data_IF_023787908082
#
_entry.id   IF_023787908082
#
_cell.length_a   1.000
_cell.length_b   1.000
_cell.length_c   1.000
_cell.angle_alpha   90.00
_cell.angle_beta   90.00
_cell.angle_gamma   90.00
#
_symmetry.space_group_name_H-M   'P 1'
#
loop_
_entity.id
_entity.type
_entity.pdbx_description
1 polymer ?
#
# COMPACT_ATOMS: atom_id res chain seq x y z
N UNK A 1 11.77 8.64 17.67
CA UNK A 1 10.80 8.57 16.46
C UNK A 1 10.40 7.49 16.32
N UNK A 2 9.91 6.72 15.66
CA UNK A 2 9.86 5.21 14.81
C UNK A 2 10.34 5.47 13.89
N UNK A 3 10.92 4.49 13.13
CA UNK A 3 11.28 4.57 11.77
C UNK A 3 10.31 4.44 10.96
N UNK A 4 9.09 4.16 10.74
CA UNK A 4 8.05 4.03 9.82
C UNK A 4 7.19 5.61 10.01
N UNK A 5 7.59 6.73 10.76
CA UNK A 5 7.28 8.32 10.57
C UNK A 5 8.08 9.06 9.57
N UNK A 6 9.45 8.40 9.67
CA UNK A 6 10.73 9.00 8.77
C UNK A 6 10.44 8.42 6.94
N UNK A 7 9.92 7.16 6.98
CA UNK A 7 9.59 7.07 5.90
C UNK A 7 8.50 7.48 4.94
N UNK A 8 7.56 8.05 5.49
CA UNK A 8 6.20 8.70 5.41
C UNK A 8 6.55 9.83 5.38
N UNK A 9 7.24 10.44 5.62
CA UNK A 9 7.63 12.32 5.57
C UNK A 9 8.98 12.31 4.10
N UNK A 10 9.62 11.08 3.59
CA UNK A 10 9.82 11.25 2.66
C UNK A 10 9.37 11.39 1.27
N UNK A 11 9.47 12.09 -0.03
CA UNK A 11 8.57 12.10 -1.32
C UNK A 11 7.99 10.90 -1.83
N UNK A 12 6.58 10.91 -2.54
CA UNK A 12 6.60 9.64 -2.54
C UNK A 12 7.58 8.62 -3.47
N UNK A 13 8.27 9.39 -4.31
CA UNK A 13 9.32 8.26 -5.07
C UNK A 13 10.42 7.47 -4.40
N UNK A 14 10.26 8.12 -3.53
CA UNK A 14 10.82 7.17 -2.09
C UNK A 14 10.39 5.86 -1.58
N UNK A 15 9.00 6.62 -1.12
CA UNK A 15 8.31 5.14 -0.45
C UNK A 15 8.23 4.00 -1.95
N UNK A 16 8.13 4.17 -3.06
CA UNK A 16 8.49 3.09 -4.43
C UNK A 16 9.28 2.88 -4.11
N UNK A 17 10.56 3.54 -3.98
CA UNK A 17 11.99 3.03 -4.29
C UNK A 17 12.65 1.97 -2.86
N UNK A 18 11.54 2.45 -1.89
CA UNK A 18 12.06 1.42 -1.15
C UNK A 18 10.83 0.10 -1.05
N UNK A 19 10.09 0.00 -1.22
CA UNK A 19 9.26 -0.92 -1.88
C UNK A 19 9.68 -1.99 -2.86
N UNK A 20 10.51 -1.32 -3.93
CA UNK A 20 10.70 -2.29 -4.97
C UNK A 20 12.03 -2.77 -4.49
N UNK A 21 13.44 -2.09 -3.73
CA UNK A 21 14.38 -2.46 -2.86
C UNK A 21 14.04 -3.56 -1.87
N UNK A 22 12.81 -3.33 -1.31
CA UNK A 22 12.36 -4.86 -0.75
C UNK A 22 11.52 -5.79 -1.07
N UNK A 23 11.11 -5.56 -2.53
CA UNK A 23 10.80 -6.46 -3.83
C UNK A 23 11.64 -7.57 -4.16
N UNK A 24 12.92 -6.53 -4.85
CA UNK A 24 14.22 -6.89 -5.18
C UNK A 24 14.74 -8.32 -4.11
N UNK A 25 14.67 -7.62 -3.06
CA UNK A 25 15.05 -8.52 -2.08
C UNK A 25 14.46 -9.99 -1.49
N UNK A 26 13.23 -9.90 -1.74
CA UNK A 26 11.90 -10.94 -1.43
C UNK A 26 12.24 -12.20 -2.34
N UNK A 27 12.83 -11.43 -3.63
CA UNK A 27 12.79 -12.03 -4.97
C UNK A 27 14.18 -12.89 -4.77
N UNK A 28 15.40 -12.00 -4.19
CA UNK A 28 16.67 -12.95 -4.22
C UNK A 28 16.87 -13.26 -3.27
N UNK A 29 15.45 -13.45 -2.15
CA UNK A 29 15.69 -14.21 -1.09
C UNK A 29 15.21 -15.95 -1.40
N UNK A 30 13.79 -15.65 -2.09
CA UNK A 30 13.23 -16.68 -2.87
C UNK A 30 14.30 -17.51 -3.49
N UNK A 31 14.71 -16.75 -4.47
CA UNK A 31 16.14 -17.31 -5.19
C UNK A 31 16.70 -18.09 -4.95
N UNK A 32 17.26 -17.89 -3.41
CA UNK A 32 18.33 -18.30 -2.93
C UNK A 32 18.06 -19.51 -2.32
N UNK A 33 16.73 -19.33 -1.11
CA UNK A 33 16.28 -20.30 -0.84
C UNK A 33 15.90 -22.19 -1.68
N UNK A 34 15.50 -21.55 -2.76
CA UNK A 34 15.06 -22.86 -3.74
C UNK A 34 16.42 -22.73 -4.38
N UNK A 35 17.31 -22.40 -4.67
CA UNK A 35 18.27 -22.67 -5.33
C UNK A 35 19.33 -23.97 -4.22
N UNK A 36 19.25 -23.54 -2.77
CA UNK A 36 19.84 -24.37 -2.13
C UNK A 36 19.34 -25.62 -1.65
N UNK A 37 17.71 -25.40 -1.80
CA UNK A 37 16.77 -26.95 -1.80
C UNK A 37 16.18 -27.11 -2.22
N UNK A 38 16.72 -28.25 -3.40
CA UNK A 38 15.59 -29.05 -4.07
C UNK A 38 14.57 -29.62 -3.63
N UNK A 39 14.52 -30.22 -2.53
CA UNK A 39 13.65 -31.46 -1.95
C UNK A 39 12.47 -30.61 -1.30
N UNK A 40 12.67 -28.95 -0.97
CA UNK A 40 11.55 -28.51 -0.20
C UNK A 40 10.86 -27.65 -1.19
N UNK A 41 11.61 -27.44 -2.64
CA UNK A 41 10.99 -26.76 -3.96
C UNK A 41 9.67 -27.43 -4.09
N UNK A 42 10.19 -29.02 -4.47
CA UNK A 42 9.25 -29.83 -5.05
C UNK A 42 7.65 -30.03 -4.22
N UNK A 43 8.38 -30.38 -3.13
CA UNK A 43 6.75 -30.46 -2.05
C UNK A 43 5.76 -29.11 -2.31
N UNK A 44 6.90 -27.63 -1.93
CA UNK A 44 6.31 -26.27 -1.90
C UNK A 44 5.54 -26.34 -2.83
N UNK A 45 6.15 -26.51 -4.51
CA UNK A 45 5.07 -26.23 -5.77
C UNK A 45 3.81 -27.12 -5.55
N UNK A 46 3.83 -28.35 -4.89
CA UNK A 46 2.91 -29.14 -4.69
C UNK A 46 1.48 -28.55 -3.85
N UNK A 47 2.20 -27.96 -2.75
CA UNK A 47 1.36 -27.43 -1.73
C UNK A 47 0.84 -25.96 -2.29
N UNK A 48 1.49 -25.69 -3.16
CA UNK A 48 1.30 -24.45 -3.83
C UNK A 48 0.04 -24.59 -4.75
N UNK A 49 0.11 -24.99 -5.62
CA UNK A 49 -1.14 -25.69 -6.43
C UNK A 49 -2.04 -26.12 -6.06
N UNK A 50 -1.95 -26.65 -4.99
CA UNK A 50 -3.26 -27.74 -4.16
C UNK A 50 -4.09 -26.95 -3.22
N UNK A 51 -3.40 -25.51 -2.24
CA UNK A 51 -3.95 -25.20 -1.59
C UNK A 51 -3.95 -23.61 -1.14
N UNK A 52 -2.98 -23.26 -2.04
CA UNK A 52 -2.24 -21.80 -1.72
C UNK A 52 -3.01 -20.86 -2.93
N UNK A 53 -3.11 -21.50 -4.54
CA UNK A 53 -3.40 -20.80 -5.30
C UNK A 53 -4.78 -20.13 -5.14
N UNK A 54 -5.95 -20.52 -4.53
CA UNK A 54 -7.30 -20.61 -4.54
C UNK A 54 -7.08 -19.73 -3.59
N UNK A 55 -6.76 -19.95 -2.45
CA UNK A 55 -6.92 -18.71 -1.48
C UNK A 55 -5.80 -17.27 -1.65
N UNK A 56 -5.08 -17.42 -2.46
CA UNK A 56 -4.64 -16.14 -3.01
C UNK A 56 -5.17 -15.40 -3.66
N UNK A 57 -5.74 -16.17 -5.01
CA UNK A 57 -6.81 -15.36 -5.62
C UNK A 57 -8.32 -14.72 -5.64
N UNK A 58 -8.55 -15.65 -4.49
CA UNK A 58 -9.87 -15.37 -4.10
C UNK A 58 -9.26 -14.30 -2.89
N UNK A 59 -8.56 -14.34 -1.82
CA UNK A 59 -8.19 -13.13 -0.61
C UNK A 59 -7.88 -11.61 -1.52
N UNK A 60 -6.75 -11.97 -2.97
CA UNK A 60 -6.45 -10.56 -3.70
C UNK A 60 -7.29 -9.69 -4.12
N UNK A 61 -8.27 -11.05 -4.93
CA UNK A 61 -9.71 -10.65 -5.39
C UNK A 61 -10.78 -9.42 -4.10
N UNK A 62 -11.07 -10.33 -3.31
CA UNK A 62 -11.58 -9.55 -2.04
C UNK A 62 -10.86 -8.42 -1.56
N UNK A 63 -9.78 -8.17 -1.20
CA UNK A 63 -9.07 -6.99 -0.71
C UNK A 63 -8.98 -6.13 -2.05
N UNK A 64 -8.84 -6.18 -3.02
CA UNK A 64 -9.06 -5.43 -4.06
C UNK A 64 -10.57 -4.90 -4.48
N UNK A 65 -11.19 -5.71 -4.49
CA UNK A 65 -12.91 -4.97 -4.30
C UNK A 65 -13.38 -4.18 -3.03
N UNK A 66 -12.71 -4.29 -2.46
CA UNK A 66 -13.04 -3.87 -0.75
C UNK A 66 -12.50 -2.38 -0.59
N UNK A 67 -11.20 -2.22 -1.29
CA UNK A 67 -10.71 -1.24 -1.25
C UNK A 67 -10.92 -0.33 -2.47
N UNK A 68 -11.09 -1.26 -3.46
CA UNK A 68 -12.45 -0.15 -4.91
C UNK A 68 -13.08 0.32 -4.32
N UNK A 69 -14.14 -0.08 -3.18
CA UNK A 69 -15.53 0.04 -2.91
C UNK A 69 -15.22 1.33 -2.02
N UNK A 70 -14.22 1.08 -0.67
CA UNK A 70 -13.82 2.22 0.45
C UNK A 70 -12.85 3.73 -0.03
N UNK A 71 -12.41 3.23 -1.34
CA UNK A 71 -11.59 4.52 -1.70
C UNK A 71 -11.65 5.82 -1.48
N UNK A 72 -13.31 6.02 -2.59
CA UNK A 72 -13.83 7.14 -2.63
C UNK A 72 -14.30 7.36 -1.18
N UNK A 73 -14.82 7.04 -0.15
CA UNK A 73 -15.20 6.60 0.97
C UNK A 73 -14.11 7.56 1.92
N UNK A 74 -13.16 6.87 1.95
CA UNK A 74 -12.46 7.40 2.75
C UNK A 74 -11.13 8.39 2.31
N UNK A 75 -10.75 9.18 0.88
CA UNK A 75 -10.66 10.24 0.47
C UNK A 75 -11.65 11.08 0.64
N UNK A 76 -12.86 11.36 0.16
CA UNK A 76 -14.31 12.07 1.04
C UNK A 76 -14.09 12.47 2.13
N UNK A 77 -14.32 11.63 3.60
CA UNK A 77 -14.04 11.73 4.45
C UNK A 77 -12.84 12.29 5.08
N UNK A 78 -11.44 12.03 4.71
CA UNK A 78 -10.25 12.37 4.82
C UNK A 78 -9.97 14.29 4.49
N UNK A 79 -10.53 14.31 3.28
CA UNK A 79 -10.78 15.73 2.60
C UNK A 79 -11.35 16.61 3.96
N UNK A 80 -12.60 16.55 3.95
CA UNK A 80 -13.74 17.08 4.70
C UNK A 80 -13.72 17.29 5.95
N UNK A 81 -13.53 16.48 6.30
CA UNK A 81 -12.75 16.08 8.18
C UNK A 81 -11.24 16.70 8.44
N UNK A 82 -10.08 16.50 7.70
CA UNK A 82 -8.67 17.03 7.92
C UNK A 82 -8.45 18.15 7.33
N UNK A 83 -8.60 17.56 5.56
CA UNK A 83 -7.78 18.94 5.11
C UNK A 83 -8.56 19.80 4.80
N UNK A 84 -10.34 19.79 4.84
CA UNK A 84 -10.69 21.17 4.71
C UNK A 84 -11.07 22.35 5.75
N UNK A 85 -10.84 21.56 7.05
CA UNK A 85 -10.90 22.37 8.15
C UNK A 85 -9.76 23.41 8.40
N UNK A 86 -10.96 24.11 9.24
CA UNK A 86 -9.59 25.69 9.23
C UNK A 86 -8.50 25.65 10.03
N UNK A 87 -8.30 24.67 10.82
CA UNK A 87 -7.39 24.34 11.88
C UNK A 87 -6.00 23.61 11.23
N UNK A 88 -6.32 23.03 10.07
CA UNK A 88 -5.60 22.63 8.84
C UNK A 88 -5.39 23.50 8.22
N UNK A 89 -5.38 24.23 7.75
CA UNK A 89 -4.99 25.70 6.67
C UNK A 89 -4.24 26.51 7.66
N UNK A 90 -4.42 26.94 9.05
CA UNK A 90 -3.80 27.42 9.99
C UNK A 90 -2.37 27.13 10.57
N UNK A 91 -2.24 25.74 10.74
CA UNK A 91 -1.25 24.83 10.82
C UNK A 91 -0.06 24.65 9.61
N UNK A 92 -0.95 24.40 8.37
CA UNK A 92 -0.37 24.78 7.49
C UNK A 92 0.25 26.21 7.01
N UNK A 93 -0.52 27.37 7.32
CA UNK A 93 0.04 28.36 6.70
C UNK A 93 1.42 28.98 8.08
N UNK A 94 1.06 28.71 9.19
CA UNK A 94 2.54 28.81 10.16
C UNK A 94 3.67 27.99 10.15
N UNK A 95 3.11 26.68 9.34
CA UNK A 95 4.72 25.56 8.89
C UNK A 95 5.05 26.07 7.44
N UNK A 96 4.22 26.69 6.43
CA UNK A 96 5.13 27.10 5.08
C UNK A 96 5.33 28.86 5.70
N UNK A 97 4.80 29.88 6.16
CA UNK A 97 4.90 30.92 6.01
C UNK A 97 4.08 31.49 5.19
N UNK A 98 3.13 30.96 4.42
CA UNK A 98 1.75 31.51 3.26
C UNK A 98 1.03 31.93 4.24
N UNK A 99 0.22 33.19 3.82
CA UNK A 99 -1.00 33.55 4.40
C UNK A 99 -2.46 32.83 3.93
N UNK A 100 -3.44 32.89 4.57
CA UNK A 100 -4.26 31.43 4.60
C UNK A 100 -5.03 31.68 3.05
N UNK A 101 -5.11 32.99 2.96
CA UNK A 101 -5.85 33.69 1.18
C UNK A 101 -4.69 33.63 -0.03
N UNK A 102 -3.70 33.28 0.34
CA UNK A 102 -2.50 32.36 -0.60
C UNK A 102 -2.10 31.37 -0.42
N UNK A 103 -3.25 30.70 0.10
CA UNK A 103 -2.47 29.40 0.23
C UNK A 103 -3.22 28.42 -1.31
N UNK A 104 -3.13 27.68 -2.42
CA UNK A 104 -3.05 27.17 -3.56
C UNK A 104 -3.67 25.40 -2.74
N UNK A 105 -4.69 25.44 -3.22
CA UNK A 105 -6.02 24.30 -3.24
C UNK A 105 -5.09 22.64 -3.50
N UNK A 106 -4.61 23.12 -4.51
CA UNK A 106 -3.76 21.84 -5.39
C UNK A 106 -2.30 21.72 -4.48
N UNK A 107 -1.38 22.40 -3.45
CA UNK A 107 -0.25 21.97 -2.78
C UNK A 107 -1.00 21.49 -1.25
N UNK A 108 -2.68 21.83 -0.38
CA UNK A 108 -2.73 22.06 -0.05
C UNK A 108 -3.33 20.26 0.41
N UNK A 109 -3.86 20.08 -0.97
CA UNK A 109 -4.81 18.65 -0.87
C UNK A 109 -3.54 17.75 -1.61
N UNK A 110 -2.14 17.97 -1.95
CA UNK A 110 -1.02 16.88 -2.12
C UNK A 110 -0.98 15.30 -1.60
N UNK A 111 -0.62 15.68 0.19
CA UNK A 111 -0.68 14.50 0.53
C UNK A 111 -2.36 13.57 0.38
N UNK A 112 -3.41 14.35 0.26
CA UNK A 112 -4.69 13.20 -0.12
C UNK A 112 -4.16 12.56 -1.81
N UNK A 113 -3.71 13.39 -2.53
CA UNK A 113 -3.77 12.92 -3.57
C UNK A 113 -2.81 11.92 -3.57
N UNK A 114 -1.77 12.30 -3.24
CA UNK A 114 -0.66 10.69 -3.12
C UNK A 114 -1.34 9.73 -2.56
N UNK A 115 -2.61 9.62 -0.98
CA UNK A 115 -2.78 8.85 -0.82
C UNK A 115 -3.78 8.03 -1.62
N UNK A 116 -4.52 8.93 -2.41
CA UNK A 116 -5.66 8.71 -3.67
C UNK A 116 -4.75 7.33 -4.51
N UNK A 117 -4.08 7.94 -5.35
CA UNK A 117 -2.91 7.33 -6.10
C UNK A 117 -2.07 6.07 -5.24
N UNK A 118 -1.67 5.96 -3.52
CA UNK A 118 -1.37 5.04 -3.16
C UNK A 118 -2.59 3.69 -3.23
N UNK A 119 -3.91 4.07 -2.83
CA UNK A 119 -4.74 3.39 -2.84
C UNK A 119 -5.28 2.64 -4.14
N UNK A 120 -5.13 3.78 -5.29
CA UNK A 120 -5.33 3.03 -6.76
C UNK A 120 -4.41 1.99 -6.69
N UNK A 121 -3.37 2.22 -6.80
CA UNK A 121 -1.87 1.57 -7.31
C UNK A 121 -2.07 0.23 -6.55
N UNK A 122 -2.80 0.31 -5.25
CA UNK A 122 -2.96 -1.34 -4.63
C UNK A 122 -3.82 -1.73 -4.91
N UNK A 123 -5.03 -1.25 -5.08
CA UNK A 123 -5.89 -2.11 -6.22
C UNK A 123 -5.47 -2.62 -7.17
N UNK A 124 -5.18 -1.93 -8.18
CA UNK A 124 -4.48 -2.61 -9.56
C UNK A 124 -3.52 -3.20 -9.02
N UNK A 125 -2.64 -3.34 -8.41
CA UNK A 125 -1.75 -4.50 -7.98
C UNK A 125 -2.46 -5.72 -7.23
N UNK A 126 -3.42 -5.57 -6.51
CA UNK A 126 -4.53 -6.79 -6.07
C UNK A 126 -4.85 -7.25 -7.07
N UNK A 127 -5.86 -6.73 -8.26
CA UNK A 127 -6.30 -7.54 -9.08
C UNK A 127 -5.69 -7.79 -10.16
N UNK A 128 -4.33 -7.44 -10.04
CA UNK A 128 -3.83 -7.68 -11.23
C UNK A 128 -2.91 -9.24 -10.64
N UNK A 129 -2.54 -9.34 -9.37
CA UNK A 129 -1.75 -10.15 -8.57
C UNK A 129 -2.77 -11.41 -8.88
N UNK A 130 -4.07 -10.89 -8.42
CA UNK A 130 -4.99 -11.74 -8.38
C UNK A 130 -5.04 -12.56 -10.28
N UNK A 131 -5.62 -12.47 -11.04
CA UNK A 131 -5.57 -12.49 -12.26
C UNK A 131 -4.14 -13.22 -12.49
N UNK A 132 -2.81 -12.85 -12.40
CA UNK A 132 -1.54 -13.60 -12.46
C UNK A 132 -1.72 -15.01 -11.21
N UNK A 133 -2.00 -14.92 -10.66
CA UNK A 133 -2.10 -16.45 -9.27
C UNK A 133 -3.49 -17.12 -10.38
N UNK A 134 -4.29 -16.72 -10.77
CA UNK A 134 -5.00 -17.74 -11.79
C UNK A 134 -4.71 -18.24 -13.17
N UNK A 135 -4.18 -17.20 -13.95
CA UNK A 135 -3.14 -17.35 -15.09
C UNK A 135 -2.35 -18.18 -15.19
N UNK A 136 -0.87 -17.79 -14.68
CA UNK A 136 0.38 -18.16 -14.50
C UNK A 136 0.63 -19.08 -13.70
N UNK A 137 -0.13 -18.85 -12.30
CA UNK A 137 -0.38 -19.93 -11.63
C UNK A 137 -0.56 -21.28 -12.05
N UNK A 138 -1.48 -21.30 -12.71
CA UNK A 138 -2.05 -22.79 -13.69
C UNK A 138 -0.69 -23.36 -14.26
N UNK A 139 0.45 -22.65 -14.50
CA UNK A 139 1.62 -23.32 -15.55
C UNK A 139 2.15 -24.02 -14.45
N UNK A 140 2.50 -25.33 -15.54
CA UNK A 140 3.29 -26.40 -14.65
C UNK A 140 5.10 -26.01 -14.44
N UNK A 141 5.26 -24.61 -14.75
CA UNK A 141 6.24 -24.11 -14.53
C UNK A 141 6.49 -23.70 -13.14
N UNK A 142 8.01 -24.24 -12.70
CA UNK A 142 8.35 -24.09 -11.55
C UNK A 142 8.83 -22.52 -10.93
N UNK A 143 9.23 -21.47 -12.00
CA UNK A 143 9.48 -19.94 -12.10
C UNK A 143 8.41 -19.49 -12.52
N UNK A 144 7.49 -20.04 -12.98
CA UNK A 144 5.87 -19.16 -12.79
C UNK A 144 5.07 -19.08 -11.36
N UNK A 145 5.03 -20.19 -10.92
CA UNK A 145 5.07 -20.52 -9.03
C UNK A 145 5.51 -19.33 -8.56
N UNK A 146 6.87 -19.11 -8.91
CA UNK A 146 8.08 -18.99 -7.70
C UNK A 146 7.59 -17.02 -7.85
N UNK A 147 7.79 -16.38 -9.03
CA UNK A 147 7.09 -15.19 -9.67
C UNK A 147 5.64 -14.62 -9.26
N UNK A 148 4.42 -15.57 -9.10
CA UNK A 148 3.52 -15.55 -8.51
C UNK A 148 3.26 -15.49 -7.08
N UNK A 149 4.09 -16.00 -6.11
CA UNK A 149 4.73 -15.94 -4.67
C UNK A 149 5.45 -14.79 -4.59
N UNK A 150 6.11 -14.61 -5.26
CA UNK A 150 6.67 -12.96 -5.88
C UNK A 150 5.82 -11.86 -5.63
N UNK A 151 4.75 -11.72 -6.25
CA UNK A 151 4.26 -10.76 -6.55
C UNK A 151 3.10 -10.84 -5.75
N UNK A 152 2.15 -11.69 -5.43
CA UNK A 152 1.75 -11.90 -3.55
C UNK A 152 2.64 -11.11 -2.36
N UNK A 153 3.51 -11.58 -2.45
CA UNK A 153 4.66 -10.76 -1.46
C UNK A 153 4.41 -9.37 -1.64
N UNK A 154 4.92 -8.85 -2.83
CA UNK A 154 4.74 -7.73 -3.39
C UNK A 154 3.40 -7.09 -2.62
N UNK A 155 2.03 -7.59 -3.14
CA UNK A 155 1.18 -6.85 -3.10
C UNK A 155 0.27 -7.04 -1.55
N UNK A 156 0.73 -7.85 -0.52
CA UNK A 156 1.31 -8.06 0.52
C UNK A 156 1.21 -6.49 1.31
N UNK A 157 2.57 -6.22 0.83
CA UNK A 157 3.38 -5.19 1.34
C UNK A 157 2.94 -3.92 1.06
N UNK A 158 2.93 -3.92 -0.24
CA UNK A 158 1.86 -2.64 -1.02
C UNK A 158 0.80 -2.23 0.53
N UNK A 159 -0.27 -3.25 0.21
CA UNK A 159 -1.42 -3.16 0.73
C UNK A 159 -0.94 -2.89 2.58
N UNK A 160 0.37 -3.69 3.25
CA UNK A 160 0.49 -2.85 4.64
C UNK A 160 0.77 -1.30 4.49
N UNK A 161 1.60 -1.15 3.83
CA UNK A 161 1.78 0.15 3.47
C UNK A 161 0.67 1.09 3.27
N UNK A 162 -0.28 1.10 2.91
CA UNK A 162 -1.56 1.68 2.16
C UNK A 162 -2.40 2.00 3.63
N UNK A 163 -2.34 1.15 4.29
CA UNK A 163 -2.87 0.93 5.88
C UNK A 163 -2.13 1.74 6.30
N UNK A 164 -0.79 1.43 6.93
CA UNK A 164 -0.05 2.69 7.67
C UNK A 164 -0.54 3.94 7.36
N UNK A 165 -0.84 4.30 5.76
CA UNK A 165 -0.75 5.88 5.55
C UNK A 165 -1.73 6.50 6.12
N UNK A 166 -3.21 5.36 5.77
CA UNK A 166 -4.44 5.78 5.99
C UNK A 166 -4.31 5.85 7.71
N UNK A 167 -3.91 5.07 8.48
CA UNK A 167 -3.66 4.80 9.88
C UNK A 167 -2.87 6.65 10.43
N UNK A 168 -1.97 6.66 9.61
CA UNK A 168 -1.19 8.22 10.21
C UNK A 168 -1.94 9.50 9.58
N UNK A 169 -2.94 9.42 8.67
CA UNK A 169 -3.86 10.29 8.26
C UNK A 169 -4.94 10.35 9.72
N UNK A 170 -5.67 9.81 9.76
CA UNK A 170 -6.70 9.38 11.01
C UNK A 170 -6.04 9.86 12.62
N UNK A 171 -4.78 9.39 12.00
CA UNK A 171 -4.27 9.90 13.92
C UNK A 171 -3.99 11.27 13.87
N UNK A 172 -3.66 12.31 12.70
CA UNK A 172 -3.26 13.54 12.72
C UNK A 172 -5.26 14.30 12.40
N UNK A 173 -5.47 13.44 12.04
CA UNK A 173 -7.93 13.89 12.39
C UNK A 173 -7.91 13.84 14.53
N UNK A 174 -7.72 12.51 14.40
CA UNK A 174 -7.71 12.78 16.49
C UNK A 174 -7.14 13.75 17.17
N UNK A 175 -5.81 14.07 16.23
CA UNK A 175 -4.87 14.75 16.91
C UNK A 175 -6.07 16.58 16.87
N UNK A 176 -6.56 16.57 15.65
CA UNK A 176 -7.12 17.78 16.10
C UNK A 176 -8.52 18.30 16.47
N UNK A 177 -9.30 16.90 16.63
CA UNK A 177 -10.34 17.05 17.36
C UNK A 177 -10.19 17.03 19.23
N UNK A 178 -9.06 16.38 19.39
CA UNK A 178 -8.44 16.69 20.62
C UNK A 178 -8.25 17.97 21.07
N UNK A 179 -8.00 19.15 19.91
CA UNK A 179 -7.91 20.45 20.05
C UNK A 179 -8.54 21.42 20.37
N UNK A 180 -9.73 20.83 19.85
CA UNK A 180 -11.12 21.54 19.52
C UNK A 180 -11.61 21.30 21.22
N UNK A 181 -11.37 20.28 21.95
CA UNK A 181 -12.27 19.91 23.07
C UNK A 181 -11.64 20.41 24.63
N UNK A 182 -10.51 21.25 24.70
CA UNK A 182 -10.16 21.54 25.61
C UNK A 182 -9.72 23.53 25.36
#
# INVERSE_FOLDING_TARGET
MPLYEWLINKRLRYQYLTLLAFSILALLALYLLYRNTPKVSVNFFDFYHKNLRGYLFSGFISVGSFLLSLHTFVIINLRDKVFATQEYKEIYSIATGIPIDKINDSVLYKPLDNLSSFINTSILCSITTAIAQFTIGLSTNLYACLFCVWLAILTVFLLLHCLIIIRQNIKILLKQQRKKGG
#
